data_IF_425951528467
#
_entry.id   IF_425951528467
#
_cell.length_a   1.000
_cell.length_b   1.000
_cell.length_c   1.000
_cell.angle_alpha   90.00
_cell.angle_beta   90.00
_cell.angle_gamma   90.00
#
_symmetry.space_group_name_H-M   'P 1'
#
loop_
_entity.id
_entity.type
_entity.pdbx_description
1 polymer ?
#
# COMPACT_ATOMS: atom_id res chain seq x y z
N UNK A 1 23.69 8.67 8.17
CA UNK A 1 23.59 7.57 7.36
C UNK A 1 21.95 6.53 8.42
N UNK A 2 21.02 6.93 7.85
CA UNK A 2 20.14 5.94 8.42
C UNK A 2 20.10 5.06 8.68
N UNK A 3 20.23 3.89 9.93
CA UNK A 3 20.09 2.86 10.08
C UNK A 3 18.38 2.17 10.01
N UNK A 4 17.76 2.69 9.44
CA UNK A 4 16.84 2.15 8.83
C UNK A 4 16.43 0.69 8.00
N UNK A 5 16.35 -0.54 8.63
CA UNK A 5 16.41 -1.93 8.68
C UNK A 5 15.40 -2.23 7.52
N UNK A 6 14.60 -1.31 6.55
CA UNK A 6 13.45 -1.44 5.93
C UNK A 6 12.40 -2.24 6.23
N UNK A 7 11.44 -2.66 5.46
CA UNK A 7 9.92 -3.04 6.03
C UNK A 7 9.81 -4.35 5.68
N UNK A 8 11.40 -5.24 5.29
CA UNK A 8 11.87 -6.84 5.17
C UNK A 8 12.97 -6.95 6.23
N UNK A 9 12.66 -8.38 6.72
CA UNK A 9 13.25 -9.04 7.54
C UNK A 9 14.55 -9.43 7.02
N UNK A 10 15.77 -8.78 7.62
CA UNK A 10 16.79 -9.04 7.67
C UNK A 10 17.67 -10.63 7.95
N UNK A 11 17.25 -10.73 8.57
CA UNK A 11 17.21 -12.55 9.50
C UNK A 11 15.69 -12.88 10.17
N UNK A 12 16.30 -14.07 10.10
CA UNK A 12 14.62 -14.64 11.26
C UNK A 12 14.27 -13.80 12.12
N UNK A 13 15.52 -14.14 13.30
CA UNK A 13 15.37 -13.00 14.43
C UNK A 13 14.63 -11.83 14.64
N UNK A 14 14.48 -11.38 12.92
CA UNK A 14 13.44 -10.28 13.73
C UNK A 14 12.45 -9.74 12.78
N UNK A 15 12.58 -10.94 12.23
CA UNK A 15 10.26 -11.83 11.85
C UNK A 15 9.05 -11.06 13.19
N UNK A 16 9.47 -11.56 14.26
CA UNK A 16 8.46 -11.47 14.60
C UNK A 16 8.34 -9.74 15.64
N UNK A 17 9.72 -8.57 15.87
CA UNK A 17 9.56 -7.46 15.90
C UNK A 17 9.03 -7.02 14.37
N UNK A 18 9.09 -7.18 13.09
CA UNK A 18 8.88 -6.54 12.29
C UNK A 18 6.89 -7.01 12.25
N UNK A 19 6.50 -8.00 12.29
CA UNK A 19 5.08 -8.67 12.48
C UNK A 19 4.25 -7.86 13.12
N UNK A 20 5.35 -7.67 14.40
CA UNK A 20 4.54 -6.61 15.45
C UNK A 20 4.66 -4.90 14.90
N UNK A 21 5.29 -4.38 14.02
CA UNK A 21 5.57 -3.18 13.48
C UNK A 21 4.08 -3.10 12.63
N UNK A 22 3.97 -3.83 12.01
CA UNK A 22 3.17 -4.41 10.69
C UNK A 22 1.74 -4.32 11.52
N UNK A 23 1.67 -5.32 12.51
CA UNK A 23 -0.05 -5.15 13.20
C UNK A 23 0.40 -3.70 13.72
N UNK A 24 0.80 -3.08 14.20
CA UNK A 24 0.82 -1.69 14.82
C UNK A 24 0.62 -0.67 13.75
N UNK A 25 0.68 -0.44 12.56
CA UNK A 25 0.40 -0.06 11.40
C UNK A 25 -0.77 -0.34 10.99
N UNK A 26 -1.07 -1.51 10.83
CA UNK A 26 -2.44 -2.04 10.13
C UNK A 26 -3.83 -2.02 11.51
N UNK A 27 -3.31 -1.34 12.50
CA UNK A 27 -4.13 -1.20 13.60
C UNK A 27 -4.49 0.06 14.01
N UNK A 28 -3.70 0.92 13.42
CA UNK A 28 -3.86 2.21 13.76
C UNK A 28 -4.53 2.98 12.51
N UNK A 29 -5.14 2.09 11.56
CA UNK A 29 -5.66 3.02 9.58
C UNK A 29 -7.00 3.30 10.32
N UNK A 30 -7.82 2.19 10.99
CA UNK A 30 -9.47 2.76 11.29
C UNK A 30 -9.43 4.26 12.28
N UNK A 31 -8.57 3.95 13.70
CA UNK A 31 -8.40 4.88 14.01
C UNK A 31 -8.25 6.36 13.64
N UNK A 32 -7.35 6.31 12.75
CA UNK A 32 -6.97 7.18 11.60
C UNK A 32 -8.11 7.73 10.84
N UNK A 33 -9.28 7.03 10.50
CA UNK A 33 -10.15 7.90 9.77
C UNK A 33 -11.06 7.78 10.66
N UNK A 34 -11.76 7.85 11.66
CA UNK A 34 -12.63 8.13 12.97
C UNK A 34 -12.46 8.59 14.51
N UNK A 35 -11.13 8.35 15.09
CA UNK A 35 -10.91 9.01 15.81
C UNK A 35 -10.95 10.54 15.97
N UNK A 36 -10.81 11.43 16.94
CA UNK A 36 -11.17 13.24 17.08
C UNK A 36 -9.32 13.27 16.69
N UNK A 37 -8.91 14.29 16.72
CA UNK A 37 -7.46 14.70 15.98
C UNK A 37 -7.24 14.48 17.60
N UNK A 38 -6.02 14.26 17.50
CA UNK A 38 -5.40 14.10 19.03
C UNK A 38 -4.82 15.42 20.11
N UNK A 39 -4.49 16.58 19.11
CA UNK A 39 -4.01 17.43 19.62
C UNK A 39 -5.48 18.52 19.72
N UNK A 40 -6.52 18.37 19.32
CA UNK A 40 -7.36 19.43 19.40
C UNK A 40 -8.68 19.08 19.85
N UNK A 41 -9.02 17.33 20.08
CA UNK A 41 -9.77 16.36 20.21
C UNK A 41 -11.16 17.29 19.07
N UNK A 42 -11.00 17.81 17.70
CA UNK A 42 -12.02 18.28 16.87
C UNK A 42 -12.47 16.61 16.62
N UNK A 43 -13.74 16.36 16.46
CA UNK A 43 -14.25 14.99 15.77
C UNK A 43 -13.70 14.93 14.52
N UNK A 44 -13.53 14.11 14.12
CA UNK A 44 -12.79 13.74 12.52
C UNK A 44 -13.89 12.42 11.82
N UNK A 45 -14.30 12.92 10.17
CA UNK A 45 -14.97 11.61 9.89
C UNK A 45 -14.03 11.65 8.40
N UNK A 46 -13.35 10.86 7.96
CA UNK A 46 -12.14 11.02 6.53
C UNK A 46 -13.42 10.58 5.75
N UNK A 47 -13.85 11.35 4.20
CA UNK A 47 -14.40 11.29 3.53
C UNK A 47 -13.62 10.82 2.47
N UNK A 48 -12.79 10.57 2.21
CA UNK A 48 -11.50 10.12 1.76
C UNK A 48 -10.00 9.50 1.88
N UNK A 49 -9.72 8.47 1.59
CA UNK A 49 -8.14 7.82 1.97
C UNK A 49 -7.11 7.94 0.61
N UNK A 50 -6.12 8.40 1.51
CA UNK A 50 -4.87 8.56 1.15
C UNK A 50 -4.16 7.76 1.72
N UNK A 51 -3.24 6.63 1.03
CA UNK A 51 -2.62 5.56 1.62
C UNK A 51 -1.22 5.66 0.55
N UNK A 52 -0.07 4.77 1.61
CA UNK A 52 0.49 3.86 0.23
C UNK A 52 0.80 2.97 0.60
N UNK A 53 1.06 2.08 0.07
CA UNK A 53 0.89 0.43 0.23
C UNK A 53 1.90 -0.12 1.33
N UNK A 54 2.87 0.25 1.85
CA UNK A 54 3.22 -0.38 3.02
C UNK A 54 2.01 -0.11 4.45
N UNK A 55 1.53 0.03 4.21
CA UNK A 55 0.01 0.27 5.31
C UNK A 55 -0.67 -0.84 5.27
N UNK A 56 -0.84 -1.35 4.18
CA UNK A 56 -1.26 -2.96 3.87
C UNK A 56 -3.06 -2.87 4.42
N UNK A 57 -3.67 -2.57 5.13
CA UNK A 57 -5.01 -2.72 5.76
C UNK A 57 -5.62 -1.55 4.98
N UNK A 58 -5.41 -0.68 4.44
CA UNK A 58 -6.55 1.04 3.97
C UNK A 58 -7.00 0.50 3.22
N UNK A 59 -7.17 -0.19 2.46
CA UNK A 59 -7.85 -0.69 1.50
C UNK A 59 -9.06 -1.42 2.01
N UNK A 60 -9.18 -2.45 3.10
CA UNK A 60 -10.10 -3.24 3.94
C UNK A 60 -10.80 -1.94 4.76
N UNK A 61 -10.12 -1.04 5.63
CA UNK A 61 -10.87 0.43 6.32
C UNK A 61 -11.64 1.00 5.03
N UNK A 62 -11.13 1.57 3.93
CA UNK A 62 -12.20 2.39 2.98
C UNK A 62 -13.22 1.14 2.41
N UNK A 63 -13.05 -0.18 2.22
CA UNK A 63 -14.42 -1.23 2.00
C UNK A 63 -15.07 -1.20 2.98
N UNK A 64 -14.95 -0.93 4.67
CA UNK A 64 -15.58 -0.78 6.05
C UNK A 64 -16.45 0.35 5.74
N UNK A 65 -15.32 1.67 5.25
CA UNK A 65 -16.36 3.37 5.65
C UNK A 65 -17.00 3.36 4.16
N UNK A 66 -17.00 2.46 3.59
CA UNK A 66 -17.41 2.98 1.80
C UNK A 66 -17.28 4.35 1.40
N UNK A 67 -15.94 4.63 1.38
CA UNK A 67 -15.50 5.83 1.03
C UNK A 67 -14.39 5.72 0.23
N UNK A 68 -13.71 6.49 -0.77
CA UNK A 68 -12.98 6.13 -2.02
C UNK A 68 -11.53 6.32 -1.48
N UNK A 69 -10.37 5.63 -1.97
CA UNK A 69 -8.96 5.77 -1.83
C UNK A 69 -8.55 6.08 -3.16
N UNK A 70 -7.16 6.57 -2.89
CA UNK A 70 -6.07 6.98 -3.71
C UNK A 70 -4.96 6.71 -3.20
N UNK A 71 -4.05 5.88 -3.80
CA UNK A 71 -2.72 5.11 -3.22
C UNK A 71 -1.71 6.27 -3.88
N UNK A 72 -0.71 6.60 -2.91
CA UNK A 72 0.10 7.99 -3.34
C UNK A 72 1.30 6.67 -2.86
N UNK A 73 2.73 6.64 -4.15
CA UNK A 73 4.07 6.33 -3.54
C UNK A 73 5.06 7.04 -4.43
N UNK A 74 6.13 6.57 -3.72
CA UNK A 74 7.26 6.75 -4.37
C UNK A 74 8.42 5.87 -5.09
N UNK A 75 7.35 4.51 -4.58
CA UNK A 75 8.55 3.46 -5.32
C UNK A 75 7.39 2.81 -6.49
N UNK A 76 7.67 2.18 -7.05
CA UNK A 76 6.64 1.64 -8.36
C UNK A 76 6.01 0.45 -7.31
N UNK A 77 4.77 0.50 -7.36
CA UNK A 77 3.97 -1.11 -6.72
C UNK A 77 2.86 -1.34 -7.18
N UNK A 78 2.96 -1.34 -8.39
CA UNK A 78 1.91 -1.67 -9.68
C UNK A 78 2.76 -2.90 -10.91
N UNK A 79 2.28 -4.10 -10.82
CA UNK A 79 2.46 -4.26 -12.11
C UNK A 79 3.31 -3.93 -13.63
N UNK A 80 4.10 -4.17 -13.70
CA UNK A 80 4.87 -3.62 -15.15
C UNK A 80 6.09 -4.63 -15.92
N UNK A 81 5.74 -4.66 -17.16
CA UNK A 81 6.94 -5.02 -17.90
C UNK A 81 8.09 -4.56 -18.17
N UNK A 82 8.08 -2.65 -17.53
CA UNK A 82 9.64 -2.23 -17.84
C UNK A 82 9.84 -2.11 -16.71
N UNK A 83 10.26 -2.43 -15.33
CA UNK A 83 10.69 -2.52 -14.42
C UNK A 83 10.56 -3.58 -13.31
N UNK A 84 11.26 -4.10 -12.50
CA UNK A 84 10.84 -5.88 -11.39
C UNK A 84 10.14 -5.03 -10.55
N UNK A 85 9.70 -5.24 -9.48
CA UNK A 85 8.93 -4.76 -8.32
C UNK A 85 10.40 -4.84 -7.57
N UNK A 86 10.27 -3.12 -6.58
CA UNK A 86 11.44 -3.02 -5.69
C UNK A 86 12.11 -3.99 -4.64
N UNK A 87 11.04 -4.69 -4.61
CA UNK A 87 11.64 -5.68 -3.47
C UNK A 87 12.60 -6.92 -3.94
N UNK A 88 12.16 -6.93 -5.38
CA UNK A 88 12.93 -8.18 -6.27
C UNK A 88 13.86 -7.98 -6.47
N UNK A 89 14.86 -9.17 -6.89
CA UNK A 89 16.15 -8.92 -7.48
C UNK A 89 16.03 -9.62 -9.30
N UNK A 90 14.90 -9.56 -9.48
CA UNK A 90 14.60 -10.26 -10.71
C UNK A 90 15.52 -9.46 -11.93
N UNK A 91 16.48 -9.85 -12.55
CA UNK A 91 17.79 -9.05 -13.64
C UNK A 91 16.42 -9.19 -15.16
N UNK A 92 16.05 -10.09 -15.86
CA UNK A 92 15.43 -10.69 -16.96
C UNK A 92 13.87 -10.02 -17.01
N UNK A 93 13.98 -9.35 -18.03
CA UNK A 93 12.43 -8.65 -18.32
C UNK A 93 11.41 -9.22 -18.41
N UNK A 94 11.62 -10.42 -18.80
CA UNK A 94 10.11 -11.29 -19.09
C UNK A 94 9.89 -11.49 -17.35
N UNK A 95 11.10 -11.80 -16.35
CA UNK A 95 10.44 -11.81 -15.28
C UNK A 95 9.64 -10.84 -14.77
N UNK A 96 9.43 -9.28 -15.16
CA UNK A 96 9.55 -7.75 -14.51
C UNK A 96 7.95 -7.91 -13.92
N UNK A 97 7.26 -8.24 -14.96
CA UNK A 97 5.80 -8.19 -14.42
C UNK A 97 5.29 -9.15 -13.24
N UNK A 98 6.07 -10.46 -13.86
CA UNK A 98 6.35 -11.74 -12.06
C UNK A 98 6.30 -11.28 -11.08
N UNK A 99 7.14 -10.33 -10.76
CA UNK A 99 7.89 -10.68 -9.56
C UNK A 99 6.88 -9.57 -8.99
N UNK A 100 6.06 -9.09 -9.12
CA UNK A 100 5.00 -7.92 -8.00
C UNK A 100 4.32 -9.37 -7.67
N UNK A 101 3.70 -10.15 -8.44
CA UNK A 101 2.29 -11.02 -7.83
C UNK A 101 3.30 -12.56 -7.02
N UNK A 102 4.37 -12.54 -7.33
CA UNK A 102 5.40 -13.26 -6.05
C UNK A 102 5.87 -12.12 -4.83
N UNK A 103 6.27 -11.22 -4.80
CA UNK A 103 6.23 -10.34 -3.92
C UNK A 103 4.90 -9.90 -3.28
N UNK A 104 3.87 -9.84 -3.78
CA UNK A 104 2.65 -9.43 -3.11
C UNK A 104 2.30 -10.72 -2.46
N UNK A 105 2.47 -11.85 -2.93
CA UNK A 105 2.03 -13.45 -2.31
C UNK A 105 2.94 -13.58 -0.91
N UNK A 106 4.10 -13.29 -1.06
CA UNK A 106 4.76 -13.43 0.07
C UNK A 106 4.67 -12.12 1.25
N UNK A 107 4.65 -11.16 1.02
CA UNK A 107 3.57 -9.61 1.39
C UNK A 107 2.32 -10.26 2.29
N UNK A 108 1.79 -10.93 1.34
CA UNK A 108 0.01 -11.68 1.86
C UNK A 108 0.61 -12.77 3.13
N UNK A 109 1.11 -13.54 2.59
CA UNK A 109 1.57 -14.48 3.67
C UNK A 109 1.88 -14.24 5.04
N UNK A 110 2.99 -12.90 4.80
CA UNK A 110 3.25 -12.79 6.08
C UNK A 110 1.98 -11.98 6.75
N UNK A 111 1.12 -11.35 6.25
CA UNK A 111 0.24 -10.48 6.82
C UNK A 111 -1.53 -10.95 7.08
N UNK A 112 -1.88 -12.12 6.17
CA UNK A 112 -3.10 -12.12 6.01
C UNK A 112 -3.47 -12.26 7.46
N UNK A 113 -2.93 -13.09 8.70
CA UNK A 113 -4.12 -13.01 9.96
C UNK A 113 -3.72 -12.21 10.26
N UNK A 114 -3.05 -10.76 10.45
CA UNK A 114 -3.21 -9.38 11.01
C UNK A 114 -4.12 -8.35 9.82
N UNK A 115 -4.98 -8.93 9.39
CA UNK A 115 -5.36 -8.51 8.53
C UNK A 115 -7.02 -9.08 8.76
N UNK A 116 -7.14 -10.16 8.36
CA UNK A 116 -8.26 -11.08 9.01
C UNK A 116 -8.53 -10.86 9.90
N UNK A 117 -7.79 -10.88 11.16
CA UNK A 117 -8.19 -10.19 12.64
C UNK A 117 -8.75 -8.64 12.28
N UNK A 118 -8.13 -7.82 11.96
CA UNK A 118 -8.69 -6.64 11.79
C UNK A 118 -10.43 -6.50 11.01
N UNK A 119 -9.69 -7.29 9.56
CA UNK A 119 -11.92 -7.33 8.86
C UNK A 119 -12.20 -7.78 9.79
N UNK A 120 -12.36 -8.80 10.95
CA UNK A 120 -13.20 -9.51 11.69
C UNK A 120 -13.91 -8.84 12.83
N UNK A 121 -12.02 -8.30 13.53
CA UNK A 121 -12.49 -7.52 14.72
C UNK A 121 -13.13 -6.44 15.01
N UNK A 122 -12.50 -5.39 14.05
CA UNK A 122 -12.57 -3.84 14.00
C UNK A 122 -13.64 -3.37 12.70
N UNK A 123 -13.65 -4.48 11.39
CA UNK A 123 -13.97 -4.07 10.18
C UNK A 123 -15.33 -4.52 10.48
N UNK A 124 -15.56 -5.77 10.99
CA UNK A 124 -17.17 -6.53 10.73
C UNK A 124 -16.81 -6.79 9.60
N UNK A 125 -16.03 -7.13 9.10
CA UNK A 125 -15.83 -7.59 7.52
C UNK A 125 -15.50 -9.20 7.59
N UNK A 126 -16.13 -9.85 6.52
CA UNK A 126 -16.01 -11.03 6.13
C UNK A 126 -14.30 -11.33 5.96
N UNK A 127 -13.78 -12.33 6.48
CA UNK A 127 -12.26 -12.76 5.97
C UNK A 127 -11.84 -12.83 4.77
N UNK A 128 -10.79 -12.45 4.24
CA UNK A 128 -10.25 -12.63 2.57
C UNK A 128 -9.81 -13.86 3.26
N UNK A 129 -10.11 -14.78 1.98
CA UNK A 129 -10.00 -15.90 1.31
C UNK A 129 -9.05 -15.89 0.48
N UNK A 130 -7.99 -17.34 0.13
CA UNK A 130 -7.02 -17.59 -1.02
C UNK A 130 -8.01 -17.48 -2.18
N UNK A 131 -9.58 -17.80 -2.49
CA UNK A 131 -10.23 -17.65 -3.96
C UNK A 131 -10.82 -16.14 -3.82
N UNK A 132 -10.84 -15.38 -2.81
CA UNK A 132 -11.43 -14.14 -3.04
C UNK A 132 -11.28 -12.90 -3.88
N UNK A 133 -10.24 -13.10 -4.57
CA UNK A 133 -9.75 -12.47 -5.60
C UNK A 133 -9.08 -11.07 -5.53
N UNK A 134 -8.53 -10.63 -4.23
CA UNK A 134 -8.42 -9.36 -3.26
C UNK A 134 -7.03 -8.98 -4.22
N UNK A 135 -6.19 -9.63 -4.92
CA UNK A 135 -5.41 -9.02 -5.62
C UNK A 135 -5.90 -8.36 -6.87
N UNK A 136 -7.51 -9.06 -7.58
CA UNK A 136 -8.01 -8.15 -8.44
C UNK A 136 -8.48 -6.55 -8.20
N UNK A 137 -8.57 -6.59 -6.80
CA UNK A 137 -9.15 -4.85 -6.21
C UNK A 137 -8.52 -4.00 -6.32
N UNK A 138 -7.39 -4.73 -5.87
CA UNK A 138 -6.37 -3.67 -5.59
C UNK A 138 -5.25 -2.76 -7.18
N UNK A 139 -5.76 -3.49 -7.83
CA UNK A 139 -5.65 -3.14 -9.66
C UNK A 139 -6.43 -2.20 -10.20
N UNK A 140 -7.82 -1.56 -9.79
CA UNK A 140 -9.06 -0.84 -9.94
C UNK A 140 -8.46 0.49 -9.24
N UNK A 141 -7.54 0.58 -8.07
CA UNK A 141 -7.77 1.71 -7.43
C UNK A 141 -6.65 2.68 -7.49
N UNK A 142 -7.33 3.83 -7.79
CA UNK A 142 -6.54 5.44 -8.19
C UNK A 142 -4.96 4.79 -7.47
N UNK A 143 -3.90 5.51 -8.70
CA UNK A 143 -2.57 5.48 -8.07
C UNK A 143 -1.49 6.67 -8.56
N UNK A 144 -1.20 7.39 -7.86
CA UNK A 144 -0.33 8.91 -8.17
C UNK A 144 1.32 8.24 -7.92
N UNK A 145 1.86 7.88 -8.75
CA UNK A 145 3.54 7.99 -8.13
C UNK A 145 4.17 9.19 -8.14
N UNK A 146 4.60 9.70 -7.27
CA UNK A 146 4.95 10.89 -7.13
C UNK A 146 6.83 11.34 -7.24
N UNK A 147 7.29 10.55 -8.16
CA UNK A 147 8.63 10.91 -8.64
C UNK A 147 8.65 12.04 -10.22
N UNK A 148 9.19 12.58 -10.52
CA UNK A 148 9.62 13.28 -12.08
C UNK A 148 8.78 12.05 -13.11
N UNK A 149 8.44 12.63 -14.03
CA UNK A 149 8.10 11.41 -15.49
C UNK A 149 9.36 11.89 -16.41
N UNK A 150 10.32 13.08 -16.12
CA UNK A 150 11.83 12.62 -16.37
C UNK A 150 12.82 11.95 -16.08
N UNK A 151 12.32 11.25 -14.81
CA UNK A 151 13.13 10.63 -13.98
C UNK A 151 12.94 8.94 -14.11
N UNK A 152 11.75 8.35 -14.00
CA UNK A 152 10.81 7.50 -14.79
C UNK A 152 10.21 7.65 -15.07
N UNK A 153 9.69 7.72 -16.52
CA UNK A 153 8.61 7.87 -17.08
C UNK A 153 7.44 6.92 -16.54
N UNK A 154 5.95 7.26 -17.17
CA UNK A 154 5.24 6.23 -17.18
C UNK A 154 4.90 5.33 -17.89
N UNK A 155 4.95 3.87 -17.47
CA UNK A 155 4.85 2.65 -18.28
C UNK A 155 4.11 2.57 -19.82
N UNK A 156 4.35 1.80 -20.25
CA UNK A 156 3.21 2.38 -21.72
C UNK A 156 2.00 1.05 -21.25
N UNK A 157 2.10 0.06 -20.31
CA UNK A 157 1.23 -0.87 -20.07
C UNK A 157 0.24 -0.57 -18.56
N UNK A 158 0.90 0.84 -18.06
CA UNK A 158 -0.08 1.07 -16.97
C UNK A 158 -1.18 1.87 -17.41
N UNK A 159 -2.63 1.69 -17.03
CA UNK A 159 -4.06 2.31 -17.37
C UNK A 159 -3.85 3.41 -17.48
N UNK A 160 -5.29 4.03 -17.30
CA UNK A 160 -5.72 5.55 -16.86
C UNK A 160 -5.35 5.71 -15.82
N UNK A 161 -5.58 4.49 -14.96
CA UNK A 161 -5.73 5.08 -13.26
C UNK A 161 -4.63 5.33 -12.62
N UNK A 162 -3.54 5.12 -13.52
CA UNK A 162 -2.02 4.92 -12.22
C UNK A 162 -1.08 6.00 -12.97
N UNK A 163 -1.07 7.36 -12.64
CA UNK A 163 -0.13 8.19 -13.13
C UNK A 163 1.16 8.45 -12.09
N UNK A 164 1.96 8.99 -13.21
CA UNK A 164 3.39 9.25 -12.37
C UNK A 164 3.49 11.08 -12.53
N UNK A 165 3.48 11.33 -11.08
CA UNK A 165 2.40 13.03 -11.07
C UNK A 165 3.44 14.23 -10.89
N UNK A 166 5.10 13.73 -10.81
CA UNK A 166 6.05 14.48 -10.24
C UNK A 166 6.01 14.53 -9.09
N UNK A 167 7.42 15.50 -8.70
CA UNK A 167 7.57 15.67 -7.05
C UNK A 167 6.72 16.57 -6.42
N UNK A 168 6.19 16.19 -5.24
CA UNK A 168 5.54 17.18 -3.91
C UNK A 168 6.42 18.10 -3.40
N UNK A 169 6.21 19.45 -4.07
CA UNK A 169 7.04 20.44 -3.42
C UNK A 169 5.95 21.86 -2.99
N UNK A 170 6.34 22.27 -1.84
CA UNK A 170 5.76 23.02 -0.72
C UNK A 170 5.59 24.13 -1.47
N UNK A 171 4.06 24.33 -1.29
CA UNK A 171 3.58 25.59 -2.30
C UNK A 171 3.09 25.21 -3.70
N UNK A 172 3.15 23.81 -4.66
CA UNK A 172 2.54 23.40 -5.34
C UNK A 172 1.70 22.54 -5.64
N UNK A 173 0.55 23.55 -6.28
CA UNK A 173 -0.94 22.55 -6.26
C UNK A 173 -0.52 21.01 -7.32
N UNK A 174 -1.19 19.84 -6.25
CA UNK A 174 -1.11 18.72 -7.35
C UNK A 174 -2.39 18.50 -8.30
N UNK A 175 -2.56 18.40 -9.66
CA UNK A 175 -3.58 18.54 -10.36
C UNK A 175 -3.75 16.81 -10.37
N UNK A 176 -4.89 16.64 -9.26
CA UNK A 176 -5.67 14.78 -9.22
C UNK A 176 -6.35 15.23 -9.89
#
# INVERSE_FOLDING_TARGET
MVKNKGFLPSGPSEIPVQRNQMKEIINSLLPACKEPDIDSGVPFKADAIMANPPAYGHTHVAEALQIPIHIFFTMPWTPTADFPHPLSRVKQQAGYRLSYQIVDSLIWLGIRDKINDLRKKKLKLRPVTYLSGSQGFENDIPHAYIWSPHLVPKPKDWGPKIDVVGFCFLGSSIKL
#
